data_IF_015905461210
#
_entry.id   IF_015905461210
#
_cell.length_a   1.000
_cell.length_b   1.000
_cell.length_c   1.000
_cell.angle_alpha   90.00
_cell.angle_beta   90.00
_cell.angle_gamma   90.00
#
_symmetry.space_group_name_H-M   'P 1'
#
loop_
_entity.id
_entity.type
_entity.pdbx_description
1 polymer ?
#
# COMPACT_ATOMS: atom_id res chain seq x y z
N UNK A 1 21.39 12.52 -2.44
CA UNK A 1 20.54 12.05 -0.95
C UNK A 1 19.94 11.20 -1.27
N UNK A 2 19.91 10.16 -1.43
CA UNK A 2 19.07 9.04 -1.57
C UNK A 2 18.29 8.10 -0.45
N UNK A 3 17.45 8.33 -0.17
CA UNK A 3 17.19 7.51 0.86
C UNK A 3 16.83 6.26 0.67
N UNK A 4 18.52 5.37 1.58
CA UNK A 4 17.51 4.29 1.59
C UNK A 4 16.62 3.64 2.00
N UNK A 5 15.72 3.68 1.66
CA UNK A 5 14.34 2.95 2.61
C UNK A 5 14.44 1.99 2.18
N UNK A 6 15.48 0.84 3.45
CA UNK A 6 15.58 -0.03 4.21
C UNK A 6 14.25 -0.72 4.16
N UNK A 7 13.73 -1.31 2.78
CA UNK A 7 12.84 -2.33 2.58
C UNK A 7 12.56 -3.33 3.32
N UNK A 8 12.39 -3.23 5.13
CA UNK A 8 12.16 -4.47 5.81
C UNK A 8 11.16 -5.30 5.36
N UNK A 9 11.54 -5.65 4.46
CA UNK A 9 10.93 -7.06 3.79
C UNK A 9 11.08 -7.97 4.86
N UNK A 10 10.15 -7.79 6.31
CA UNK A 10 10.12 -9.47 7.38
C UNK A 10 10.02 -10.51 6.23
N UNK A 11 11.17 -11.43 6.10
CA UNK A 11 10.75 -12.62 4.75
C UNK A 11 9.30 -13.43 5.39
N UNK A 12 9.37 -13.58 6.24
CA UNK A 12 8.20 -14.43 6.79
C UNK A 12 6.81 -14.14 6.31
N UNK A 13 6.87 -12.55 5.33
CA UNK A 13 5.03 -12.25 5.39
C UNK A 13 5.28 -12.73 3.89
N UNK A 14 6.21 -12.51 2.86
CA UNK A 14 6.21 -12.32 1.44
C UNK A 14 6.01 -13.45 1.05
N UNK A 15 6.42 -14.61 1.34
CA UNK A 15 6.60 -16.36 1.45
C UNK A 15 4.44 -16.61 1.21
N UNK A 16 4.18 -16.62 2.29
CA UNK A 16 2.45 -16.85 2.87
C UNK A 16 1.79 -15.84 1.88
N UNK A 17 2.01 -14.98 1.73
CA UNK A 17 1.47 -13.83 1.00
C UNK A 17 1.54 -14.64 -1.16
N UNK A 18 2.47 -15.09 -1.36
CA UNK A 18 2.34 -15.15 -2.60
C UNK A 18 1.89 -16.99 -3.17
N UNK A 19 1.66 -17.42 -2.20
CA UNK A 19 1.17 -19.06 -2.14
C UNK A 19 -0.42 -18.48 -1.98
N UNK A 20 -1.02 -17.38 -1.39
CA UNK A 20 -2.42 -17.17 -1.56
C UNK A 20 -2.76 -16.43 -2.71
N UNK A 21 -1.89 -15.51 -3.29
CA UNK A 21 -2.01 -14.83 -4.49
C UNK A 21 -2.21 -15.93 -5.44
N UNK A 22 -1.00 -17.18 -5.69
CA UNK A 22 -1.74 -18.64 -6.37
C UNK A 22 -2.66 -19.25 -6.47
N UNK A 23 -3.57 -19.43 -5.72
CA UNK A 23 -4.75 -20.11 -5.69
C UNK A 23 -5.77 -19.27 -5.63
N UNK A 24 -5.43 -17.72 -5.54
CA UNK A 24 -6.78 -16.56 -5.68
C UNK A 24 -7.07 -16.27 -7.05
N UNK A 25 -7.00 -16.34 -7.76
CA UNK A 25 -7.05 -15.68 -8.93
C UNK A 25 -8.49 -15.13 -9.13
N UNK A 26 -9.62 -16.08 -8.45
CA UNK A 26 -11.15 -15.70 -8.53
C UNK A 26 -11.60 -15.35 -6.70
N UNK A 27 -10.31 -15.49 -5.98
CA UNK A 27 -10.73 -14.98 -4.59
C UNK A 27 -10.97 -13.26 -4.20
N UNK A 28 -12.44 -12.87 -3.91
CA UNK A 28 -12.35 -11.15 -3.71
C UNK A 28 -11.39 -11.02 -2.92
N UNK A 29 -10.48 -9.48 -3.39
CA UNK A 29 -9.57 -8.59 -2.66
C UNK A 29 -9.68 -8.43 -0.59
N UNK A 30 -11.39 -8.37 -0.24
CA UNK A 30 -11.58 -8.71 0.82
C UNK A 30 -11.18 -9.63 1.22
N UNK A 31 -11.49 -10.77 1.27
CA UNK A 31 -11.10 -12.24 1.66
C UNK A 31 -9.62 -12.46 1.96
N UNK A 32 -8.93 -11.93 0.48
CA UNK A 32 -7.43 -11.68 0.96
C UNK A 32 -6.69 -11.18 2.02
N UNK A 33 -7.48 -9.95 2.19
CA UNK A 33 -6.90 -8.84 3.24
C UNK A 33 -7.41 -9.66 4.73
N UNK A 34 -8.75 -10.47 4.90
CA UNK A 34 -8.81 -10.40 6.30
C UNK A 34 -8.16 -12.06 6.49
N UNK A 35 -7.61 -12.60 5.79
CA UNK A 35 -7.07 -13.35 5.78
C UNK A 35 -5.50 -13.51 5.90
N UNK A 36 -4.45 -12.52 5.14
CA UNK A 36 -3.66 -12.00 5.37
C UNK A 36 -3.17 -11.34 6.95
N UNK A 37 -4.28 -10.71 7.64
CA UNK A 37 -4.28 -9.82 8.66
C UNK A 37 -4.70 -11.01 9.59
N UNK A 38 -5.35 -12.30 9.39
CA UNK A 38 -5.48 -13.42 10.71
C UNK A 38 -4.56 -14.22 10.44
N UNK A 39 -3.44 -14.75 9.34
CA UNK A 39 -2.25 -15.51 9.57
C UNK A 39 -1.36 -14.78 9.69
N UNK A 40 -1.31 -13.41 9.75
CA UNK A 40 0.03 -12.92 10.44
C UNK A 40 -0.55 -12.16 11.86
N UNK A 41 -1.74 -12.26 12.42
CA UNK A 41 -1.94 -12.03 14.00
C UNK A 41 -1.82 -13.56 14.40
N UNK A 42 -2.39 -14.35 14.17
CA UNK A 42 -2.16 -15.35 14.38
C UNK A 42 -1.00 -16.41 14.76
N UNK A 43 -0.17 -16.12 13.17
CA UNK A 43 1.07 -16.36 13.75
C UNK A 43 2.21 -15.57 15.12
N UNK A 44 2.06 -14.31 15.15
CA UNK A 44 2.13 -13.56 15.88
C UNK A 44 1.87 -14.02 17.49
N UNK A 45 0.56 -14.10 17.45
CA UNK A 45 -0.33 -14.30 18.82
C UNK A 45 0.31 -15.90 19.35
N UNK A 46 0.80 -16.63 18.48
CA UNK A 46 1.36 -18.11 18.85
C UNK A 46 2.44 -17.79 19.09
N UNK A 47 3.11 -17.06 18.86
CA UNK A 47 4.79 -17.13 19.26
C UNK A 47 5.43 -16.20 20.45
N UNK A 48 4.19 -15.14 20.72
CA UNK A 48 4.72 -14.27 21.60
C UNK A 48 4.12 -15.29 22.69
N UNK A 49 2.84 -15.90 22.42
CA UNK A 49 2.12 -16.93 23.80
C UNK A 49 2.97 -17.69 24.16
N UNK A 50 3.77 -18.74 23.16
CA UNK A 50 4.80 -19.60 23.75
C UNK A 50 5.94 -18.90 24.25
N UNK A 51 6.41 -17.73 24.05
CA UNK A 51 7.53 -17.02 24.44
C UNK A 51 7.24 -17.01 25.92
N UNK A 52 5.71 -16.23 26.12
CA UNK A 52 5.51 -15.71 27.52
C UNK A 52 4.67 -17.40 28.78
N UNK A 53 4.25 -18.20 27.97
CA UNK A 53 4.05 -19.78 28.53
C UNK A 53 5.41 -20.11 28.80
N UNK A 54 6.66 -19.98 27.82
CA UNK A 54 7.61 -20.87 28.32
C UNK A 54 8.44 -19.87 29.45
N UNK A 55 7.95 -18.22 29.29
CA UNK A 55 8.96 -17.79 31.07
C UNK A 55 7.83 -18.11 32.24
N UNK A 56 6.67 -18.44 31.67
CA UNK A 56 5.30 -18.37 32.96
C UNK A 56 5.94 -20.12 33.79
N UNK A 57 6.32 -20.95 32.66
CA UNK A 57 6.53 -22.30 33.46
C UNK A 57 7.96 -21.83 34.18
N UNK A 58 8.70 -21.21 33.84
CA UNK A 58 10.10 -21.10 34.68
C UNK A 58 9.83 -20.24 36.33
N UNK A 59 9.10 -18.89 35.67
CA UNK A 59 8.90 -17.95 36.76
C UNK A 59 8.20 -18.52 38.27
N UNK A 60 6.52 -18.87 37.70
CA UNK A 60 5.44 -19.17 37.95
C UNK A 60 5.11 -20.74 38.15
N UNK A 61 5.81 -21.69 38.32
CA UNK A 61 5.40 -23.08 38.54
C UNK A 61 4.28 -23.56 39.50
N UNK A 62 4.27 -22.66 40.84
CA UNK A 62 2.68 -23.09 41.55
C UNK A 62 1.85 -22.34 41.50
N UNK A 63 2.02 -21.11 41.17
CA UNK A 63 0.63 -20.04 40.94
C UNK A 63 -0.52 -20.15 39.82
N UNK A 64 0.00 -20.17 38.73
CA UNK A 64 -0.28 -20.14 37.47
C UNK A 64 -0.30 -20.82 36.32
N UNK A 65 0.86 -21.77 36.59
CA UNK A 65 1.53 -22.50 35.45
C UNK A 65 1.61 -21.99 34.00
N UNK A 66 1.95 -22.62 33.16
CA UNK A 66 2.23 -21.83 31.85
C UNK A 66 1.34 -21.20 30.65
N UNK A 67 0.06 -21.62 31.37
CA UNK A 67 -1.54 -21.85 31.06
C UNK A 67 -2.24 -20.27 30.79
N UNK A 68 -1.55 -19.72 31.68
CA UNK A 68 -2.28 -17.87 31.98
C UNK A 68 -1.17 -16.79 31.17
N UNK A 69 0.03 -17.04 31.41
CA UNK A 69 0.99 -16.55 30.30
C UNK A 69 0.95 -16.74 29.24
N UNK A 70 0.83 -17.86 28.53
CA UNK A 70 0.34 -17.99 27.48
C UNK A 70 -0.57 -17.32 26.97
N UNK A 71 -1.86 -17.45 27.16
CA UNK A 71 -3.19 -16.94 27.20
C UNK A 71 -2.71 -15.23 26.39
N UNK A 72 -2.31 -14.85 28.48
CA UNK A 72 -2.12 -13.73 27.86
C UNK A 72 -1.40 -12.81 26.98
N UNK A 73 -0.18 -13.28 26.83
CA UNK A 73 1.03 -13.06 25.79
C UNK A 73 0.28 -13.65 24.28
N UNK A 74 -0.51 -14.22 24.37
CA UNK A 74 -1.54 -14.48 22.96
C UNK A 74 -2.11 -13.69 22.22
N UNK A 75 -3.13 -13.16 23.58
CA UNK A 75 -4.24 -11.76 23.28
C UNK A 75 -3.61 -10.38 22.77
N UNK A 76 -2.19 -10.15 23.52
CA UNK A 76 -1.66 -9.26 22.83
C UNK A 76 -0.90 -8.89 21.88
N UNK A 77 0.12 -10.46 21.61
CA UNK A 77 0.32 -10.44 20.24
C UNK A 77 -0.35 -10.64 19.25
N UNK A 78 -1.75 -11.01 19.00
CA UNK A 78 -2.84 -10.92 18.21
C UNK A 78 -3.17 -9.18 18.37
N UNK A 79 -3.48 -8.83 19.14
CA UNK A 79 -3.33 -7.29 18.92
C UNK A 79 -2.15 -6.50 18.55
N UNK A 80 -1.50 -6.99 18.58
CA UNK A 80 -0.06 -6.04 18.24
C UNK A 80 -0.54 -6.86 16.79
N UNK A 81 0.29 -7.63 16.52
CA UNK A 81 0.25 -8.36 14.62
C UNK A 81 -1.24 -7.68 14.16
N UNK A 82 -2.22 -7.41 14.78
CA UNK A 82 -3.43 -6.76 13.93
C UNK A 82 -3.15 -5.49 13.75
N UNK A 83 -2.70 -4.42 14.83
CA UNK A 83 -1.84 -3.24 14.73
C UNK A 83 -1.13 -2.80 13.51
N UNK A 84 0.05 -3.68 13.65
CA UNK A 84 0.66 -3.81 13.11
C UNK A 84 0.51 -3.71 11.87
N UNK A 85 -0.11 -4.79 11.06
CA UNK A 85 -0.82 -5.06 10.36
C UNK A 85 -1.85 -4.23 9.29
N UNK A 86 -2.66 -3.69 10.15
CA UNK A 86 -3.47 -2.26 9.99
C UNK A 86 -2.69 -0.64 9.48
N UNK A 87 -1.69 -0.41 10.88
CA UNK A 87 -0.65 0.46 10.43
C UNK A 87 0.15 0.28 9.06
N UNK A 88 0.79 -0.94 8.21
CA UNK A 88 1.69 -1.10 7.14
C UNK A 88 0.62 -1.11 6.18
N UNK A 89 -0.72 -1.45 5.96
CA UNK A 89 -1.98 -1.09 4.94
C UNK A 89 -2.17 0.11 5.18
N UNK A 90 -2.41 1.04 6.28
CA UNK A 90 -2.42 2.24 6.14
C UNK A 90 -1.48 3.04 5.45
N UNK A 91 -0.08 2.88 5.90
CA UNK A 91 1.02 3.72 5.01
C UNK A 91 1.01 3.14 3.33
N UNK A 92 1.02 2.04 2.90
CA UNK A 92 0.35 1.42 1.89
C UNK A 92 -0.76 2.25 1.09
N UNK A 93 -2.11 2.32 1.61
CA UNK A 93 -2.52 3.06 0.88
C UNK A 93 -2.60 4.49 0.95
N UNK A 94 -1.78 5.26 1.89
CA UNK A 94 -0.92 6.79 1.60
C UNK A 94 -0.09 6.68 0.27
N UNK A 95 0.96 5.56 0.46
CA UNK A 95 1.54 5.97 -0.78
C UNK A 95 0.73 6.06 -2.34
N UNK A 96 -0.13 4.92 -2.10
CA UNK A 96 -1.13 5.06 -3.34
C UNK A 96 -2.12 6.42 -3.63
N UNK A 97 -2.35 6.74 -2.74
CA UNK A 97 -3.13 7.50 -2.17
C UNK A 97 -2.43 9.23 -3.00
N UNK A 98 -1.16 8.66 -2.84
CA UNK A 98 -0.10 10.39 -3.53
C UNK A 98 0.01 9.78 -4.69
N UNK A 99 0.78 8.55 -5.33
CA UNK A 99 0.95 8.53 -6.57
C UNK A 99 0.40 8.02 -7.70
N UNK A 100 -0.87 7.40 -7.10
CA UNK A 100 -2.26 7.24 -8.12
C UNK A 100 -3.48 7.96 -7.84
N UNK A 101 -3.58 8.96 -7.39
CA UNK A 101 -4.91 9.42 -6.86
C UNK A 101 -5.86 9.35 -7.56
N UNK A 102 -6.16 9.03 -8.87
CA UNK A 102 -7.39 9.01 -9.92
C UNK A 102 -7.15 7.48 -9.80
N UNK A 103 -6.88 6.93 -9.67
CA UNK A 103 -7.04 5.29 -9.79
C UNK A 103 -7.64 5.01 -8.25
N UNK A 104 -6.93 5.32 -7.11
CA UNK A 104 -7.65 5.16 -6.31
C UNK A 104 -9.05 5.58 -5.96
N UNK A 105 -9.50 7.19 -6.19
CA UNK A 105 -10.59 7.49 -6.67
C UNK A 105 -11.55 6.56 -7.38
N UNK A 106 -10.92 6.25 -8.54
CA UNK A 106 -12.07 5.00 -9.15
C UNK A 106 -12.27 3.64 -8.62
N UNK A 107 -11.50 3.78 -7.96
CA UNK A 107 -11.79 2.43 -6.81
C UNK A 107 -12.76 2.48 -5.75
N UNK A 108 -12.67 3.77 -5.28
CA UNK A 108 -13.83 3.99 -4.58
C UNK A 108 -14.72 4.61 -4.58
N UNK A 109 -14.70 4.89 -6.17
CA UNK A 109 -16.46 5.11 -6.73
C UNK A 109 -17.10 3.77 -7.12
N UNK A 110 -16.20 2.60 -7.99
CA UNK A 110 -16.60 1.17 -8.08
C UNK A 110 -17.04 0.54 -7.23
N UNK A 111 -17.04 0.37 -5.88
CA UNK A 111 -16.77 -0.61 -5.24
C UNK A 111 -17.87 -0.16 -3.92
N UNK A 112 -17.45 1.06 -3.67
CA UNK A 112 -18.17 1.38 -2.70
C UNK A 112 -19.60 2.62 -2.42
N UNK A 113 -19.33 2.95 -4.03
CA UNK A 113 -20.49 4.16 -4.56
C UNK A 113 -20.35 5.63 -3.58
N UNK A 114 -19.02 5.50 -3.39
CA UNK A 114 -18.36 6.64 -2.90
C UNK A 114 -18.00 7.83 -3.76
N UNK A 115 -18.61 9.02 -3.87
CA UNK A 115 -18.38 10.42 -4.96
C UNK A 115 -16.88 10.88 -3.90
N UNK A 116 -15.97 10.59 -4.92
CA UNK A 116 -14.14 11.75 -4.70
C UNK A 116 -14.66 13.05 -5.11
N UNK A 117 -15.10 13.86 -4.50
CA UNK A 117 -15.04 15.66 -4.72
C UNK A 117 -13.55 15.73 -6.04
N UNK A 118 -14.15 16.23 -7.24
CA UNK A 118 -12.79 16.38 -7.97
C UNK A 118 -12.01 17.29 -7.34
N UNK A 119 -12.43 18.49 -6.82
CA UNK A 119 -11.35 19.45 -6.61
C UNK A 119 -10.47 18.22 -5.38
N UNK A 120 -10.35 17.28 -4.52
CA UNK A 120 -9.71 16.48 -4.16
C UNK A 120 -8.81 15.88 -5.38
N UNK A 121 -9.33 15.74 -6.31
CA UNK A 121 -8.24 14.76 -7.33
C UNK A 121 -7.29 15.79 -8.16
N UNK A 122 -7.79 16.96 -8.19
CA UNK A 122 -7.66 18.24 -8.74
C UNK A 122 -6.22 18.66 -7.97
N UNK A 123 -6.48 18.46 -6.64
CA UNK A 123 -5.78 18.81 -5.80
C UNK A 123 -4.32 18.03 -5.52
N UNK A 124 -4.80 16.72 -5.78
CA UNK A 124 -3.37 15.97 -5.36
C UNK A 124 -2.94 15.81 -6.52
N UNK A 125 -3.13 16.08 -8.15
CA UNK A 125 -2.61 15.97 -8.94
C UNK A 125 -1.52 17.28 -9.36
N UNK A 126 -2.13 18.74 -8.64
CA UNK A 126 -1.26 19.50 -8.44
C UNK A 126 0.11 19.31 -7.69
N UNK A 127 -0.29 18.75 -6.19
CA UNK A 127 1.05 18.40 -5.35
C UNK A 127 1.68 16.92 -6.27
N UNK A 128 1.59 16.43 -7.44
CA UNK A 128 2.30 15.47 -7.60
C UNK A 128 3.17 16.47 -8.81
N UNK A 129 2.50 17.36 -9.53
CA UNK A 129 3.49 18.26 -10.46
C UNK A 129 4.38 18.77 -9.83
N UNK A 130 4.03 19.15 -8.41
CA UNK A 130 5.08 20.40 -7.55
C UNK A 130 6.24 19.70 -7.08
N UNK A 131 6.09 17.85 -7.09
CA UNK A 131 6.85 17.28 -6.27
C UNK A 131 7.99 16.61 -7.31
N UNK A 132 7.28 16.81 -8.79
CA UNK A 132 8.03 16.23 -9.80
C UNK A 132 8.36 17.32 -11.06
N UNK A 133 8.99 18.77 -10.67
CA UNK A 133 9.18 19.95 -11.83
C UNK A 133 9.82 19.49 -12.95
N UNK A 134 10.47 17.95 -13.27
CA UNK A 134 10.91 17.90 -14.60
C UNK A 134 9.83 16.94 -15.70
N UNK A 135 8.97 17.17 -15.16
CA UNK A 135 8.03 16.68 -16.80
C UNK A 135 6.62 17.68 -16.92
N UNK A 136 6.71 18.36 -16.33
CA UNK A 136 6.19 19.93 -16.76
C UNK A 136 6.49 20.57 -17.75
N UNK A 137 6.53 20.39 -19.05
CA UNK A 137 6.30 20.84 -20.34
C UNK A 137 5.39 20.64 -21.23
N UNK A 138 4.30 21.27 -21.55
CA UNK A 138 2.93 21.13 -22.28
C UNK A 138 1.46 19.79 -21.82
N UNK A 139 1.32 20.99 -20.78
CA UNK A 139 -0.14 20.54 -20.68
C UNK A 139 -0.98 21.79 -20.17
N UNK A 140 -1.88 21.80 -21.67
CA UNK A 140 -2.88 22.79 -22.38
C UNK A 140 -4.11 23.23 -21.08
N UNK A 141 -4.04 24.29 -20.84
CA UNK A 141 -5.15 25.18 -19.94
C UNK A 141 -6.54 24.55 -20.35
N UNK A 142 -6.85 24.37 -19.41
CA UNK A 142 -8.40 23.99 -19.59
C UNK A 142 -9.28 25.03 -19.19
N UNK A 143 -10.99 25.13 -19.33
CA UNK A 143 -11.50 26.03 -19.16
C UNK A 143 -12.16 26.25 -17.86
N UNK A 144 -13.33 27.39 -17.30
CA UNK A 144 -13.38 27.42 -16.38
C UNK A 144 -14.19 27.19 -15.72
N UNK A 145 -14.80 26.21 -14.66
CA UNK A 145 -15.98 25.32 -14.49
C UNK A 145 -16.88 26.16 -13.31
N UNK A 146 -18.20 26.39 -13.23
CA UNK A 146 -19.14 27.04 -12.27
C UNK A 146 -19.22 26.49 -11.17
N UNK A 147 -18.93 27.46 -9.96
CA UNK A 147 -18.63 27.62 -8.48
C UNK A 147 -19.39 26.51 -8.44
N UNK A 148 -18.38 25.30 -7.53
CA UNK A 148 -18.24 24.43 -6.33
C UNK A 148 -18.65 24.96 -4.80
N UNK A 149 -19.39 24.76 -4.27
CA UNK A 149 -19.35 25.34 -3.03
C UNK A 149 -17.03 25.21 -2.52
N UNK A 150 -17.23 25.84 -1.36
CA UNK A 150 -15.37 26.00 -0.91
C UNK A 150 -15.35 24.61 -0.34
N UNK A 151 -15.09 23.65 -0.97
CA UNK A 151 -14.36 22.14 -0.53
C UNK A 151 -12.78 22.95 -0.65
N UNK A 152 -12.43 23.29 0.34
CA UNK A 152 -11.04 23.66 0.57
C UNK A 152 -10.22 23.05 0.22
N UNK A 153 -8.84 22.76 -0.83
CA UNK A 153 -8.08 22.39 -1.87
C UNK A 153 -7.45 20.91 -0.81
N UNK A 154 -8.45 20.38 -0.39
CA UNK A 154 -7.37 19.21 0.74
C UNK A 154 -6.93 18.05 -0.57
N UNK A 155 -5.65 17.30 -0.30
CA UNK A 155 -5.26 16.19 -0.77
C UNK A 155 -5.88 15.25 -0.59
N UNK A 156 -5.49 14.14 -1.33
CA UNK A 156 -6.93 13.27 -0.74
C UNK A 156 -6.43 12.39 -0.01
N UNK A 157 -4.51 12.22 0.69
CA UNK A 157 -4.68 12.09 1.78
C UNK A 157 -5.44 12.24 3.10
N UNK A 158 -5.35 13.91 3.13
CA UNK A 158 -5.80 14.18 3.86
C UNK A 158 -7.35 14.46 4.29
N UNK A 159 -8.24 13.80 2.87
CA UNK A 159 -9.68 14.08 2.87
C UNK A 159 -10.13 12.67 3.23
N UNK A 160 -9.35 11.88 2.98
CA UNK A 160 -9.61 10.14 3.25
C UNK A 160 -9.52 10.34 5.00
N UNK A 161 -8.63 11.32 5.93
CA UNK A 161 -8.34 11.18 7.10
C UNK A 161 -9.54 11.78 7.54
N UNK A 162 -9.91 13.31 7.36
CA UNK A 162 -11.41 13.63 8.55
C UNK A 162 -12.40 13.32 7.62
N UNK A 163 -12.18 11.94 7.24
CA UNK A 163 -13.64 11.30 7.17
C UNK A 163 -14.09 10.10 8.23
N UNK A 164 -12.99 10.24 9.15
CA UNK A 164 -13.03 9.04 10.13
C UNK A 164 -12.51 7.87 9.58
N UNK A 165 -12.85 6.73 10.64
CA UNK A 165 -12.34 5.70 10.52
C UNK A 165 -13.19 4.57 9.37
N UNK A 166 -14.36 5.04 9.50
CA UNK A 166 -14.87 4.48 8.24
C UNK A 166 -14.27 4.99 6.74
N UNK A 167 -14.29 5.97 6.63
CA UNK A 167 -13.63 6.46 5.10
C UNK A 167 -12.03 5.65 4.68
N UNK A 168 -11.26 5.52 6.38
CA UNK A 168 -10.35 5.24 6.09
C UNK A 168 -9.74 3.76 5.58
N UNK A 169 -10.85 2.73 6.35
CA UNK A 169 -10.73 1.70 6.29
C UNK A 169 -11.30 0.78 4.80
N UNK A 170 -12.02 2.07 4.34
CA UNK A 170 -12.70 1.97 2.75
C UNK A 170 -12.08 2.26 1.83
N UNK A 171 -10.88 3.26 2.07
CA UNK A 171 -9.58 4.10 1.39
C UNK A 171 -8.52 2.65 1.29
N UNK A 172 -7.99 2.01 2.57
CA UNK A 172 -7.64 1.03 2.49
C UNK A 172 -8.01 -0.11 2.04
N UNK A 173 -8.73 -0.56 1.30
CA UNK A 173 -9.75 -1.18 0.88
C UNK A 173 -9.48 -0.98 -0.94
N UNK A 174 -10.00 -0.29 -0.92
CA UNK A 174 -9.63 0.64 -2.41
C UNK A 174 -8.17 0.53 -2.79
N UNK A 175 -7.72 0.82 -1.88
CA UNK A 175 -5.72 0.33 -2.56
C UNK A 175 -5.69 -0.59 -2.37
N UNK A 176 -5.84 -1.78 -1.83
CA UNK A 176 -5.72 -3.28 -2.33
C UNK A 176 -5.92 -3.83 -3.10
N UNK A 177 -7.44 -3.14 -4.03
CA UNK A 177 -7.96 -3.38 -5.21
C UNK A 177 -7.24 -2.72 -6.25
N UNK A 178 -6.58 -1.91 -5.92
CA UNK A 178 -5.85 -0.91 -6.84
C UNK A 178 -3.94 -1.43 -7.11
N UNK A 179 -3.93 -2.26 -5.78
CA UNK A 179 -2.38 -2.93 -5.92
C UNK A 179 -1.56 -3.62 -6.77
N UNK A 180 -2.34 -4.47 -7.78
CA UNK A 180 -2.42 -5.39 -8.74
C UNK A 180 -2.20 -4.52 -9.73
N UNK A 181 -3.40 -3.44 -10.32
CA UNK A 181 -3.19 -2.59 -11.54
C UNK A 181 -2.01 -1.48 -11.42
N UNK A 182 -1.62 -1.06 -9.67
CA UNK A 182 -0.57 -0.32 -9.77
C UNK A 182 0.46 -0.75 -10.40
N UNK A 183 0.87 -2.31 -9.79
CA UNK A 183 2.17 -3.18 -10.21
C UNK A 183 2.04 -3.36 -11.50
N UNK A 184 1.40 -3.39 -12.33
CA UNK A 184 0.94 -3.80 -13.74
C UNK A 184 1.60 -2.22 -14.56
N UNK A 185 0.68 -0.74 -13.61
CA UNK A 185 1.93 -0.14 -14.79
C UNK A 185 3.15 0.04 -14.55
N UNK A 186 3.56 -0.04 -13.01
CA UNK A 186 4.90 0.12 -12.65
C UNK A 186 5.58 -0.98 -13.59
N UNK A 187 5.40 -2.23 -13.80
CA UNK A 187 6.20 -3.12 -14.61
C UNK A 187 6.24 -2.52 -15.87
N UNK A 188 4.79 -1.93 -16.48
CA UNK A 188 4.92 -1.47 -17.92
C UNK A 188 5.52 -0.10 -18.07
N UNK A 189 6.03 0.70 -17.05
CA UNK A 189 7.10 1.67 -16.98
C UNK A 189 8.34 1.10 -17.15
N UNK A 190 8.92 0.53 -16.32
CA UNK A 190 10.35 -0.20 -16.22
C UNK A 190 10.31 -1.09 -17.48
N UNK A 191 9.49 -1.57 -17.97
CA UNK A 191 9.69 -2.46 -19.46
C UNK A 191 10.12 -1.45 -20.07
N UNK A 192 9.42 0.19 -20.91
CA UNK A 192 9.76 1.12 -21.41
C UNK A 192 11.07 1.68 -21.02
N UNK A 193 11.15 1.51 -19.81
CA UNK A 193 12.57 2.50 -20.22
C UNK A 193 13.71 1.76 -20.07
N UNK A 194 13.58 0.23 -19.65
CA UNK A 194 15.19 -0.74 -20.60
C UNK A 194 14.81 -0.98 -21.80
N UNK A 195 13.59 -0.43 -22.40
CA UNK A 195 13.42 -0.75 -24.08
C UNK A 195 14.24 0.42 -24.74
N UNK A 196 14.35 1.36 -23.98
CA UNK A 196 14.30 3.04 -24.37
C UNK A 196 15.94 2.94 -24.35
N UNK A 197 16.51 2.56 -23.04
CA UNK A 197 18.41 2.71 -23.30
C UNK A 197 18.54 1.46 -24.31
N UNK A 198 18.07 0.17 -24.34
CA UNK A 198 18.63 -0.66 -24.96
C UNK A 198 18.82 0.03 -26.94
N UNK A 199 17.36 0.47 -27.56
CA UNK A 199 17.47 1.41 -28.35
C UNK A 199 18.56 2.23 -28.37
N UNK A 200 18.86 3.39 -27.50
CA UNK A 200 19.95 3.91 -27.19
C UNK A 200 21.79 3.46 -27.52
N UNK A 201 21.54 2.19 -27.00
CA UNK A 201 22.93 1.67 -26.77
C UNK A 201 23.02 1.06 -28.07
N UNK A 202 21.84 0.67 -28.96
CA UNK A 202 21.93 0.07 -30.21
C UNK A 202 22.32 1.07 -31.61
N UNK A 203 21.69 2.17 -31.63
CA UNK A 203 21.93 3.46 -32.30
C UNK A 203 23.74 3.90 -32.23
N UNK A 204 24.08 3.53 -31.00
CA UNK A 204 25.53 4.07 -30.68
C UNK A 204 26.34 3.22 -31.16
N UNK A 205 26.66 1.73 -31.57
CA UNK A 205 27.18 0.55 -32.07
C UNK A 205 27.17 1.01 -33.59
N UNK A 206 26.48 1.76 -34.19
CA UNK A 206 26.25 1.48 -35.59
C UNK A 206 26.90 2.93 -36.45
N UNK A 207 26.80 4.13 -35.55
CA UNK A 207 27.54 5.06 -35.46
C UNK A 207 29.27 5.03 -35.68
N UNK A 208 29.60 3.80 -34.85
CA UNK A 208 31.54 3.24 -34.98
C UNK A 208 31.90 2.87 -35.90
N UNK A 209 31.00 1.77 -36.42
CA UNK A 209 31.29 1.17 -37.99
C UNK A 209 31.26 1.85 -39.25
N UNK A 210 31.68 3.37 -39.82
CA UNK A 210 31.61 3.79 -40.58
C UNK A 210 32.70 4.79 -40.98
N UNK A 211 34.07 4.91 -39.93
CA UNK A 211 35.25 5.61 -39.65
C UNK A 211 36.27 4.40 -40.37
N UNK A 212 36.27 3.19 -41.07
CA UNK A 212 37.11 2.41 -41.68
C UNK A 212 37.02 2.55 -43.12
#
# INVERSE_FOLDING_TARGET
>A
MGSNDDDDDSPLGSGLGTILRFTGSNVPSRALYIGEAFVSASLFSVTIGLCFGSVGAVIFPNTCGPLVPFLTGSSIGYTFGLYEHYSSVKRNMLVHARHYPTLLAHAMWSEHKRVVPKSVMEASRQQEEEDNPQESSNVTTSPPLLYQPEVENVPLDQWVFLGGLGRLTWSMLASQNCKANVTAIEEQKRQRLVDSILQEHEGKNDDNSNDD
#
